data_IF_751833713529
#
_entry.id   IF_751833713529
#
_cell.length_a   1.000
_cell.length_b   1.000
_cell.length_c   1.000
_cell.angle_alpha   90.00
_cell.angle_beta   90.00
_cell.angle_gamma   90.00
#
_symmetry.space_group_name_H-M   'P 1'
#
loop_
_entity.id
_entity.type
_entity.pdbx_description
1 polymer ?
#
# COMPACT_ATOMS: atom_id res chain seq x y z
N UNK A 1 -20.86 -0.69 -32.36
CA UNK A 1 -20.68 -0.69 -30.96
C UNK A 1 -20.14 -0.55 -29.98
N UNK A 2 -20.37 0.13 -29.39
CA UNK A 2 -19.38 1.01 -28.10
C UNK A 2 -18.77 -0.14 -27.49
N UNK A 3 -17.42 -0.59 -27.70
CA UNK A 3 -16.53 -1.40 -26.81
C UNK A 3 -16.65 -1.39 -25.18
N UNK A 4 -17.08 -2.14 -24.37
CA UNK A 4 -16.92 -1.92 -23.07
C UNK A 4 -15.60 -1.51 -22.52
N UNK A 5 -15.07 -0.23 -22.18
CA UNK A 5 -13.96 0.01 -21.90
C UNK A 5 -13.48 -0.36 -20.57
N UNK A 6 -12.58 -1.41 -20.76
CA UNK A 6 -12.25 -2.45 -19.71
C UNK A 6 -11.49 -1.23 -18.66
N UNK A 7 -11.51 -0.54 -17.61
CA UNK A 7 -11.22 -0.38 -17.07
C UNK A 7 -10.21 -1.14 -16.00
N UNK A 8 -9.03 -0.67 -15.67
CA UNK A 8 -7.99 -1.08 -14.89
C UNK A 8 -8.83 -1.51 -13.11
N UNK A 9 -8.20 -2.13 -12.81
CA UNK A 9 -8.66 -2.38 -10.93
C UNK A 9 -7.23 -1.94 -10.15
N UNK A 10 -7.86 -1.26 -9.17
CA UNK A 10 -7.24 -0.40 -8.03
C UNK A 10 -7.36 -1.69 -6.89
N UNK A 11 -5.97 -2.08 -6.78
CA UNK A 11 -5.61 -2.91 -5.40
C UNK A 11 -5.14 -2.35 -4.58
N UNK A 12 -5.05 -2.01 -3.28
CA UNK A 12 -4.78 -1.51 -1.83
C UNK A 12 -4.47 -2.58 -1.11
N UNK A 13 -3.67 -2.34 -0.04
CA UNK A 13 -3.20 -3.53 1.12
C UNK A 13 -3.27 -2.57 2.67
N UNK A 14 -3.66 -3.21 3.13
CA UNK A 14 -4.11 -2.77 4.47
C UNK A 14 -3.33 -3.73 5.36
N UNK A 15 -2.54 -3.22 6.58
CA UNK A 15 -1.60 -4.18 7.25
C UNK A 15 -0.46 -3.78 8.02
N UNK A 16 -0.28 -4.30 9.06
CA UNK A 16 0.99 -3.24 10.56
C UNK A 16 2.59 -3.75 9.33
N UNK A 17 2.80 -2.65 10.03
CA UNK A 17 4.67 -3.32 9.60
C UNK A 17 4.63 -4.44 9.71
N UNK A 18 5.75 -4.90 8.91
CA UNK A 18 5.98 -6.64 8.80
C UNK A 18 5.18 -7.59 8.50
N UNK A 19 3.71 -7.17 8.36
CA UNK A 19 2.77 -7.93 7.62
C UNK A 19 2.46 -8.89 6.54
N UNK A 20 3.85 -8.16 5.93
CA UNK A 20 4.07 -8.47 4.58
C UNK A 20 3.43 -8.08 3.14
N UNK A 21 3.40 -6.83 3.11
CA UNK A 21 2.25 -6.08 2.39
C UNK A 21 3.01 -6.08 0.90
N UNK A 22 4.36 -5.42 0.57
CA UNK A 22 5.14 -5.36 -0.35
C UNK A 22 5.42 -7.35 -1.05
N UNK A 23 5.09 -7.87 -0.33
CA UNK A 23 5.41 -9.68 -1.00
C UNK A 23 4.20 -9.82 -1.48
N UNK A 24 3.00 -9.60 -0.65
CA UNK A 24 1.56 -9.51 -1.74
C UNK A 24 1.31 -8.92 -2.83
N UNK A 25 1.98 -7.37 -2.86
CA UNK A 25 1.70 -6.27 -3.68
C UNK A 25 2.39 -6.92 -4.63
N UNK A 26 3.80 -7.85 -4.83
CA UNK A 26 4.69 -8.16 -5.31
C UNK A 26 4.10 -9.65 -6.01
N UNK A 27 3.55 -10.17 -5.50
CA UNK A 27 2.30 -11.35 -6.22
C UNK A 27 1.18 -11.25 -6.79
N UNK A 28 0.73 -10.23 -6.74
CA UNK A 28 -0.99 -9.53 -7.02
C UNK A 28 -0.25 -8.82 -8.51
N UNK A 29 1.01 -8.26 -8.85
CA UNK A 29 1.65 -7.58 -9.61
C UNK A 29 2.32 -8.44 -10.84
N UNK A 30 2.59 -10.07 -10.03
CA UNK A 30 2.75 -11.13 -11.05
C UNK A 30 2.21 -11.50 -11.86
N UNK A 31 0.41 -12.06 -10.92
CA UNK A 31 -0.21 -12.94 -11.32
C UNK A 31 -1.47 -12.01 -11.95
N UNK A 32 -1.40 -10.92 -12.39
CA UNK A 32 -2.67 -9.38 -13.42
C UNK A 32 -1.54 -9.09 -13.73
N UNK A 33 -1.86 -8.64 -14.86
CA UNK A 33 -1.07 -7.52 -16.12
C UNK A 33 -1.39 -5.91 -15.08
N UNK A 34 -0.88 -5.51 -14.36
CA UNK A 34 -0.75 -4.57 -13.60
C UNK A 34 0.20 -4.00 -12.86
N UNK A 35 0.26 -2.65 -13.20
CA UNK A 35 1.52 -1.68 -12.47
C UNK A 35 1.45 -1.72 -10.70
N UNK A 36 2.52 -2.19 -10.44
CA UNK A 36 2.95 -1.82 -8.66
C UNK A 36 3.46 -1.22 -8.73
N UNK A 37 2.99 0.09 -7.40
CA UNK A 37 3.60 1.23 -7.40
C UNK A 37 3.65 1.32 -5.73
N UNK A 38 5.42 1.28 -5.48
CA UNK A 38 5.77 0.78 -3.95
C UNK A 38 5.85 2.29 -3.15
N UNK A 39 5.12 2.74 -2.11
CA UNK A 39 5.62 4.35 -1.66
C UNK A 39 7.01 4.30 -1.41
N UNK A 40 7.25 3.21 -0.42
CA UNK A 40 8.79 3.13 0.22
C UNK A 40 10.11 3.14 -1.19
N UNK A 41 10.01 2.29 -2.42
CA UNK A 41 10.45 2.87 -2.99
C UNK A 41 11.29 4.07 -3.72
N UNK A 42 9.86 4.50 -4.43
CA UNK A 42 9.55 6.05 -4.41
C UNK A 42 9.79 7.18 -3.38
N UNK A 43 10.14 7.25 -2.71
CA UNK A 43 10.61 7.94 -1.52
C UNK A 43 11.81 8.10 -1.24
N UNK A 44 12.74 6.62 -1.09
CA UNK A 44 13.80 6.44 -1.45
C UNK A 44 14.89 6.95 -2.43
N UNK A 45 13.68 6.10 -3.43
CA UNK A 45 14.62 7.04 -5.47
C UNK A 45 14.83 8.07 -5.51
N UNK A 46 13.53 8.80 -4.73
CA UNK A 46 13.65 10.64 -4.80
C UNK A 46 14.82 11.39 -4.33
N UNK A 47 14.94 10.29 -2.88
CA UNK A 47 16.13 10.78 -2.01
C UNK A 47 15.49 12.11 -1.10
N UNK A 48 14.03 11.63 -0.80
CA UNK A 48 13.47 12.12 0.59
C UNK A 48 14.43 11.37 2.30
N UNK A 49 15.11 12.76 2.93
CA UNK A 49 15.53 11.96 4.01
C UNK A 49 14.55 12.29 4.86
N UNK A 50 14.15 11.18 5.65
CA UNK A 50 13.54 10.23 6.47
C UNK A 50 13.74 10.30 8.08
N UNK A 51 13.38 10.93 9.10
CA UNK A 51 14.45 10.97 10.22
C UNK A 51 13.75 11.05 11.10
N UNK A 52 12.39 11.32 10.89
CA UNK A 52 11.09 11.09 11.88
C UNK A 52 9.93 11.23 10.90
N UNK A 53 8.51 10.57 11.84
CA UNK A 53 7.16 10.28 11.36
C UNK A 53 7.08 11.61 10.44
N UNK A 54 6.78 12.74 11.21
CA UNK A 54 6.88 13.90 10.63
C UNK A 54 7.37 13.96 9.28
N UNK A 55 8.54 14.03 8.90
CA UNK A 55 9.40 13.88 7.52
C UNK A 55 8.76 12.70 6.13
N UNK A 56 8.53 11.41 7.00
CA UNK A 56 7.28 10.54 6.33
C UNK A 56 6.30 11.03 5.72
N UNK A 57 5.31 11.79 6.73
CA UNK A 57 4.02 11.93 6.06
C UNK A 57 4.13 12.93 5.59
N UNK A 58 5.37 14.34 5.33
CA UNK A 58 5.26 14.56 4.34
C UNK A 58 5.86 14.44 2.99
N UNK A 59 6.69 13.69 3.16
CA UNK A 59 7.16 12.59 1.74
C UNK A 59 6.00 12.24 0.88
N UNK A 60 4.91 11.25 1.86
CA UNK A 60 3.75 10.38 1.80
C UNK A 60 3.05 11.63 0.92
N UNK A 61 2.88 12.82 1.41
CA UNK A 61 1.49 13.21 0.71
C UNK A 61 2.50 14.39 -0.43
N UNK A 62 3.64 14.58 -0.94
CA UNK A 62 4.13 14.94 -1.59
C UNK A 62 4.02 13.68 -2.65
N UNK A 63 4.49 13.03 -2.32
CA UNK A 63 4.18 11.50 -3.23
C UNK A 63 2.78 10.98 -3.75
N UNK A 64 2.10 10.94 -3.09
CA UNK A 64 0.44 11.00 -3.23
C UNK A 64 0.12 12.20 -4.43
N UNK A 65 0.14 13.25 -4.12
CA UNK A 65 -0.82 14.28 -5.06
C UNK A 65 0.27 14.37 -6.76
N UNK A 66 1.60 13.28 -6.88
CA UNK A 66 2.33 12.98 -7.92
C UNK A 66 1.24 11.77 -8.16
N UNK A 67 1.01 10.91 -7.58
CA UNK A 67 0.88 9.52 -7.97
C UNK A 67 -0.67 9.38 -8.25
N UNK A 68 -1.30 10.02 -7.59
CA UNK A 68 -2.62 10.31 -7.44
C UNK A 68 -3.14 10.15 -8.84
N UNK A 69 -3.14 11.09 -9.34
CA UNK A 69 -3.05 11.37 -11.02
C UNK A 69 -2.88 10.77 -12.02
N UNK A 70 -1.48 9.98 -11.80
CA UNK A 70 -1.05 9.18 -12.77
C UNK A 70 -1.60 8.03 -12.66
N UNK A 71 -1.67 7.32 -11.61
CA UNK A 71 -2.43 5.89 -11.01
C UNK A 71 -3.91 5.89 -12.09
N UNK A 72 -4.58 7.20 -11.51
CA UNK A 72 -6.04 7.62 -12.45
C UNK A 72 -6.27 7.76 -13.93
N UNK A 73 -4.96 8.00 -14.44
CA UNK A 73 -5.04 7.66 -16.27
C UNK A 73 -4.81 6.21 -16.42
N UNK A 74 -3.62 5.32 -15.40
CA UNK A 74 -3.52 4.37 -16.10
C UNK A 74 -4.55 3.18 -15.66
N UNK A 75 -5.47 3.82 -14.68
CA UNK A 75 -6.71 3.24 -14.65
C UNK A 75 -7.54 3.27 -15.53
N UNK A 76 -7.77 4.62 -15.96
CA UNK A 76 -8.75 5.13 -17.17
C UNK A 76 -8.10 4.43 -18.17
N UNK A 77 -6.60 4.21 -18.81
CA UNK A 77 -6.44 3.09 -19.83
C UNK A 77 -6.40 1.68 -19.95
N UNK A 78 -7.16 1.13 -18.59
CA UNK A 78 -7.54 -0.20 -18.21
C UNK A 78 -6.30 -0.96 -17.92
N UNK A 79 -5.42 -0.62 -17.91
CA UNK A 79 -4.01 -0.87 -16.43
C UNK A 79 -4.23 -0.89 -15.65
N UNK A 80 -4.62 -1.73 -14.52
CA UNK A 80 -4.31 -2.47 -13.22
C UNK A 80 -3.70 -1.45 -12.31
N UNK A 81 -3.60 -1.05 -11.21
CA UNK A 81 -2.48 -0.89 -10.24
C UNK A 81 -2.26 -1.64 -8.99
N UNK A 82 -1.29 -1.54 -8.63
CA UNK A 82 -1.18 -2.56 -7.23
C UNK A 82 -0.71 -1.58 -6.84
N UNK A 83 -1.42 -0.74 -5.24
CA UNK A 83 -0.41 0.38 -4.42
C UNK A 83 0.04 -0.43 -3.18
N UNK A 84 1.48 -0.48 -3.21
CA UNK A 84 2.26 -1.29 -2.18
C UNK A 84 2.63 -0.07 -1.18
N UNK A 85 1.38 0.54 -0.43
CA UNK A 85 1.84 1.54 0.56
C UNK A 85 0.87 1.45 2.11
N UNK A 86 0.95 1.70 2.84
CA UNK A 86 0.24 1.33 4.07
C UNK A 86 -1.14 2.32 4.32
N UNK A 87 -2.20 1.10 3.93
CA UNK A 87 -3.80 1.62 3.65
C UNK A 87 -4.15 1.40 5.14
N UNK A 88 -3.30 1.58 6.44
CA UNK A 88 -3.75 1.10 7.53
C UNK A 88 -5.00 2.62 8.44
N UNK A 89 -4.89 3.72 7.73
CA UNK A 89 -5.89 4.96 8.30
C UNK A 89 -6.95 5.35 7.05
N UNK A 90 -8.38 5.94 7.98
CA UNK A 90 -8.95 5.98 7.55
C UNK A 90 -8.75 7.25 6.19
N UNK A 91 -8.23 8.15 6.53
CA UNK A 91 -7.33 8.57 5.55
C UNK A 91 -6.41 8.40 4.49
N UNK A 92 -5.86 7.49 4.28
CA UNK A 92 -5.05 6.57 3.34
C UNK A 92 -5.97 6.24 2.46
N UNK A 93 -6.71 5.16 2.85
CA UNK A 93 -8.03 4.59 2.13
C UNK A 93 -8.91 5.62 1.91
N UNK A 94 -8.96 6.76 1.79
CA UNK A 94 -9.87 7.66 1.02
C UNK A 94 -9.25 8.43 0.20
N UNK A 95 -7.84 8.20 0.43
CA UNK A 95 -6.82 9.28 -0.83
C UNK A 95 -6.76 8.02 -2.30
N UNK A 96 -6.55 6.45 -1.92
CA UNK A 96 -7.21 6.16 -3.02
C UNK A 96 -8.32 6.01 -3.65
N UNK A 97 -9.82 5.54 -2.88
CA UNK A 97 -11.01 5.66 -3.20
C UNK A 97 -10.88 6.70 -3.97
N UNK A 98 -10.26 8.47 -3.96
CA UNK A 98 -10.75 9.24 -5.16
C UNK A 98 -9.64 8.79 -6.16
N UNK A 99 -8.54 8.35 -6.46
CA UNK A 99 -8.04 7.96 -7.15
C UNK A 99 -8.53 6.69 -8.23
N UNK A 100 -9.69 5.91 -7.65
CA UNK A 100 -10.38 4.59 -8.74
C UNK A 100 -11.45 5.27 -8.97
N UNK A 101 -12.08 6.16 -7.96
CA UNK A 101 -13.45 6.82 -8.34
C UNK A 101 -12.88 7.93 -9.07
N UNK A 102 -12.13 8.47 -9.97
CA UNK A 102 -12.10 9.49 -10.64
C UNK A 102 -11.95 8.92 -12.30
N UNK A 103 -11.09 7.54 -11.70
CA UNK A 103 -11.16 6.70 -12.87
C UNK A 103 -12.24 6.04 -13.37
N UNK A 104 -13.51 6.08 -12.39
CA UNK A 104 -14.46 5.22 -12.61
C UNK A 104 -14.04 3.60 -12.40
N UNK A 105 -13.06 3.20 -12.11
CA UNK A 105 -12.49 1.86 -12.14
C UNK A 105 -12.98 1.18 -10.94
N UNK A 106 -12.67 -0.24 -10.79
CA UNK A 106 -12.88 -1.32 -10.00
C UNK A 106 -11.72 -1.55 -8.99
N UNK A 107 -12.31 -2.13 -7.61
CA UNK A 107 -10.99 -1.66 -6.45
C UNK A 107 -11.15 -2.97 -5.68
N UNK A 108 -9.71 -3.38 -5.66
CA UNK A 108 -10.21 -4.61 -4.47
C UNK A 108 -8.93 -3.90 -2.86
N UNK A 109 -9.64 -3.59 -1.39
CA UNK A 109 -8.67 -3.81 -0.21
C UNK A 109 -8.37 -5.21 -0.01
N UNK A 110 -7.28 -5.36 -0.11
CA UNK A 110 -6.52 -6.78 0.54
C UNK A 110 -6.36 -6.16 2.09
N UNK A 111 -7.14 -7.07 2.66
CA UNK A 111 -6.56 -6.95 4.17
C UNK A 111 -5.54 -8.28 4.74
N UNK A 112 -4.46 -7.50 5.16
CA UNK A 112 -3.53 -8.82 5.97
C UNK A 112 -3.53 -9.06 6.85
N UNK A 113 -4.49 -10.27 7.79
CA UNK A 113 -4.50 -9.96 9.15
C UNK A 113 -3.34 -10.92 10.02
N UNK A 114 -2.63 -10.04 10.25
CA UNK A 114 -1.30 -10.72 11.01
C UNK A 114 -1.09 -10.46 12.60
N UNK A 115 -1.00 -11.35 13.56
CA UNK A 115 -0.50 -11.10 14.89
C UNK A 115 0.64 -10.03 15.15
N UNK A 116 0.68 -9.21 16.10
CA UNK A 116 1.86 -8.18 16.13
C UNK A 116 2.90 -9.55 16.66
N UNK A 117 3.41 -10.31 16.98
CA UNK A 117 4.07 -11.30 17.09
C UNK A 117 4.62 -11.27 15.67
N UNK A 118 3.92 -12.16 14.70
CA UNK A 118 4.54 -12.43 13.63
C UNK A 118 4.96 -11.23 12.53
N UNK A 119 4.26 -10.04 12.72
CA UNK A 119 4.92 -8.51 12.10
C UNK A 119 6.11 -8.23 12.64
N UNK A 120 6.49 -8.78 14.19
CA UNK A 120 7.71 -8.10 14.55
C UNK A 120 9.04 -9.42 14.17
N UNK A 121 8.63 -10.56 14.50
CA UNK A 121 9.47 -11.40 13.58
C UNK A 121 9.79 -11.25 12.30
N UNK A 122 8.93 -10.87 11.72
CA UNK A 122 9.09 -10.65 9.73
C UNK A 122 10.52 -8.98 10.06
N UNK A 123 10.09 -8.93 11.01
CA UNK A 123 10.66 -6.97 11.15
C UNK A 123 11.85 -7.49 11.28
N UNK A 124 12.16 -7.96 12.30
CA UNK A 124 13.53 -8.10 12.82
C UNK A 124 14.51 -9.21 11.25
N UNK A 125 13.90 -10.17 10.95
CA UNK A 125 14.68 -11.18 10.24
C UNK A 125 14.72 -10.34 8.79
N UNK A 126 14.03 -9.01 8.54
CA UNK A 126 13.95 -8.21 7.57
C UNK A 126 14.89 -7.07 7.91
N UNK A 127 14.97 -6.03 8.76
CA UNK A 127 16.08 -5.70 9.45
C UNK A 127 17.82 -6.74 8.90
N UNK A 128 17.56 -7.79 9.48
CA UNK A 128 18.85 -8.72 9.65
C UNK A 128 19.59 -9.11 7.94
N UNK A 129 18.39 -9.29 7.54
CA UNK A 129 18.84 -9.90 5.73
C UNK A 129 18.74 -8.49 5.03
N UNK A 130 18.22 -7.94 4.96
CA UNK A 130 18.10 -6.72 4.50
C UNK A 130 17.68 -6.91 2.98
N UNK A 131 17.07 -7.53 2.38
CA UNK A 131 16.77 -8.14 0.89
C UNK A 131 16.20 -6.71 0.08
N UNK A 132 17.03 -6.73 -0.51
CA UNK A 132 16.86 -5.68 -1.98
C UNK A 132 15.45 -5.84 -2.11
N UNK A 133 14.93 -4.59 -2.59
CA UNK A 133 13.84 -3.98 -2.94
C UNK A 133 12.15 -3.94 -1.94
N UNK A 134 12.87 -4.52 -0.71
CA UNK A 134 11.92 -4.59 0.28
C UNK A 134 12.41 -4.10 2.07
N UNK A 135 13.53 -3.86 2.14
CA UNK A 135 14.74 -2.91 3.07
C UNK A 135 14.56 -1.48 2.23
N UNK A 136 13.04 -0.60 3.20
CA UNK A 136 13.84 0.55 2.91
C UNK A 136 14.01 1.31 4.34
N UNK A 137 14.44 0.94 5.45
CA UNK A 137 14.89 1.12 6.56
C UNK A 137 14.70 0.26 7.76
N UNK A 138 15.52 0.30 8.76
CA UNK A 138 15.39 -0.10 10.22
C UNK A 138 13.79 0.11 10.55
N UNK A 139 13.34 -1.00 10.93
CA UNK A 139 12.22 -0.87 12.07
C UNK A 139 12.04 -1.39 13.03
N UNK A 140 12.66 -0.57 14.24
CA UNK A 140 12.78 -0.94 16.08
C UNK A 140 11.21 -1.55 16.39
N UNK A 141 11.55 -2.41 17.71
CA UNK A 141 10.26 -2.65 17.97
C UNK A 141 9.41 -1.31 18.21
N UNK A 142 10.34 -0.50 18.96
CA UNK A 142 9.55 0.88 19.40
C UNK A 142 8.87 1.50 18.25
N UNK A 143 9.21 1.54 16.83
CA UNK A 143 9.15 2.37 15.80
C UNK A 143 7.93 1.50 15.19
N UNK A 144 7.60 0.08 15.29
CA UNK A 144 6.35 -0.75 15.33
C UNK A 144 5.52 -0.21 16.04
N UNK A 145 5.36 -0.48 17.47
CA UNK A 145 4.26 -0.01 18.08
C UNK A 145 4.14 1.37 18.27
N UNK A 146 5.28 2.21 17.61
CA UNK A 146 4.45 3.71 17.60
C UNK A 146 3.65 4.32 16.86
N UNK A 147 3.89 3.40 15.29
CA UNK A 147 3.21 3.30 14.21
C UNK A 147 1.79 2.16 14.25
N UNK A 148 1.44 1.52 14.88
CA UNK A 148 0.41 0.66 15.19
C UNK A 148 -0.79 1.19 15.90
N UNK A 149 -0.22 1.96 17.00
CA UNK A 149 -1.15 2.76 17.55
C UNK A 149 -1.97 4.01 16.51
N UNK A 150 -1.76 4.10 15.20
CA UNK A 150 -2.11 4.56 14.19
C UNK A 150 -3.19 3.62 13.29
N UNK A 151 -3.05 2.13 13.84
CA UNK A 151 -4.01 1.44 12.56
C UNK A 151 -5.22 1.69 13.09
N UNK A 152 -5.83 1.46 12.15
CA UNK A 152 -7.29 1.87 11.90
C UNK A 152 -8.00 0.67 10.83
N UNK A 153 -8.34 -0.79 11.28
CA UNK A 153 -9.22 -1.87 10.56
C UNK A 153 -9.80 -0.75 9.64
N UNK A 154 -10.26 -1.74 8.60
CA UNK A 154 -11.49 -1.00 7.85
C UNK A 154 -12.74 -1.29 8.19
N UNK A 155 -13.62 -0.30 8.30
CA UNK A 155 -14.89 -0.21 8.72
C UNK A 155 -15.99 -0.56 7.25
N UNK A 156 -17.30 -1.37 8.43
CA UNK A 156 -18.07 -1.69 6.89
C UNK A 156 -18.69 -0.33 6.12
N UNK A 157 -18.18 1.12 6.85
CA UNK A 157 -19.43 2.47 6.29
C UNK A 157 -18.65 2.79 5.47
N UNK A 158 -17.00 2.01 4.85
CA UNK A 158 -16.17 2.49 4.15
C UNK A 158 -16.31 1.73 2.67
N UNK A 159 -17.11 0.99 2.53
CA UNK A 159 -18.14 -0.14 1.53
C UNK A 159 -16.74 -0.08 0.71
N UNK A 160 -15.94 -0.95 0.77
CA UNK A 160 -14.46 -1.27 0.14
C UNK A 160 -15.13 -2.91 -0.23
N UNK A 161 -14.53 -3.39 -1.29
CA UNK A 161 -14.92 -4.97 -1.72
C UNK A 161 -13.66 -5.26 -0.94
N UNK A 162 -13.65 -6.65 0.00
CA UNK A 162 -12.72 -6.44 0.86
C UNK A 162 -12.14 -7.86 0.71
N UNK A 163 -11.03 -8.43 0.82
CA UNK A 163 -10.28 -9.62 0.64
C UNK A 163 -9.01 -9.40 1.79
N UNK A 164 -9.21 -10.21 2.54
CA UNK A 164 -9.02 -11.02 3.75
C UNK A 164 -7.64 -11.98 3.19
N UNK A 165 -6.55 -11.86 3.78
CA UNK A 165 -5.28 -12.69 3.92
C UNK A 165 -4.91 -13.16 5.31
N UNK A 166 -5.34 -14.15 5.63
CA UNK A 166 -4.79 -14.49 7.17
C UNK A 166 -3.54 -15.18 6.64
N UNK A 167 -2.48 -15.18 7.78
CA UNK A 167 -1.06 -15.41 7.80
C UNK A 167 -0.68 -15.87 9.23
N UNK A 168 -0.51 -17.43 8.89
CA UNK A 168 -0.46 -17.55 10.09
C UNK A 168 1.22 -18.62 10.50
#
# INVERSE_FOLDING_TARGET
>A
MAGRRLHGRASFICGKAGAGKTTLARELGGTLPAVVICEDEWIDTLGFEIRSLEDFVRASSKWRSLIGPLASELLRLGVSVVFDFAGNTIKSRQWVRAVFEAANADHVLHVIDATDTQCLANNHRRNHEKPSGVYWGHVTDETFHGVTVYFVPPQPEEEFRILTHVRR
#
